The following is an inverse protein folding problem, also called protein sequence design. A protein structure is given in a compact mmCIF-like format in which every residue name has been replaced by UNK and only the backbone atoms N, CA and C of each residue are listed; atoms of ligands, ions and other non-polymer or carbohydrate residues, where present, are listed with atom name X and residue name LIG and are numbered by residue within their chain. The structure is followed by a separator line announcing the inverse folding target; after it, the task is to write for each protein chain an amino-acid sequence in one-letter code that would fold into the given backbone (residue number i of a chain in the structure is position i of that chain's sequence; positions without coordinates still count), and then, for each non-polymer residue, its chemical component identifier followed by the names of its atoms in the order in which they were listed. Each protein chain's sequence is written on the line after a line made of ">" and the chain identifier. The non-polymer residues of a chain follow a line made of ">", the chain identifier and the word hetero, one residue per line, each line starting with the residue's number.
data_IF_761442727414
#
_entry.id   IF_761442727414
#
_cell.length_a   1.000
_cell.length_b   1.000
_cell.length_c   1.000
_cell.angle_alpha   90.00
_cell.angle_beta   90.00
_cell.angle_gamma   90.00
#
_symmetry.space_group_name_H-M   'P 1'
#
loop_
_entity.id
_entity.type
_entity.pdbx_description
1 polymer ?
#
# COMPACT_ATOMS: atom_id res chain seq x y z
N UNK A 1 17.79 -16.67 11.02
CA UNK A 1 16.80 -17.40 10.44
C UNK A 1 16.95 -16.64 9.35
N UNK A 2 17.32 -17.41 7.95
CA UNK A 2 17.06 -16.93 6.81
C UNK A 2 15.76 -16.76 6.31
N UNK A 3 15.40 -16.10 5.32
CA UNK A 3 14.18 -15.66 5.17
C UNK A 3 13.45 -16.34 3.79
N UNK A 4 12.81 -17.56 3.70
CA UNK A 4 12.48 -18.62 2.50
C UNK A 4 11.59 -17.98 1.43
N UNK A 5 11.94 -16.91 0.58
CA UNK A 5 11.10 -16.24 -0.04
C UNK A 5 10.61 -17.26 -1.19
N UNK A 6 10.61 -18.14 -1.66
CA UNK A 6 9.84 -19.12 -2.35
C UNK A 6 8.75 -19.25 -1.88
N UNK A 7 9.04 -20.02 -0.37
CA UNK A 7 7.82 -20.23 0.67
C UNK A 7 6.73 -19.32 0.68
N UNK A 8 7.32 -18.14 0.94
CA UNK A 8 6.72 -16.73 0.80
C UNK A 8 5.86 -16.10 -0.10
N UNK A 9 6.23 -16.12 -1.03
CA UNK A 9 5.71 -16.20 -2.39
C UNK A 9 4.34 -16.75 -2.74
N UNK A 10 5.17 -18.53 -2.58
CA UNK A 10 3.87 -19.87 -3.08
C UNK A 10 2.58 -19.37 -1.64
N UNK A 11 2.73 -18.89 -0.76
CA UNK A 11 1.98 -18.68 0.31
C UNK A 11 0.89 -18.14 -0.10
N UNK A 12 1.59 -16.68 -0.10
CA UNK A 12 1.42 -15.44 0.74
C UNK A 12 1.15 -14.19 -1.15
N UNK A 13 2.05 -14.19 -2.01
CA UNK A 13 2.36 -13.09 -2.69
C UNK A 13 1.48 -13.64 -4.31
N UNK A 14 1.66 -14.81 -4.28
CA UNK A 14 0.98 -15.95 -5.17
C UNK A 14 -0.74 -15.92 -5.27
N UNK A 15 -1.16 -15.47 -3.94
CA UNK A 15 -2.81 -15.52 -3.98
C UNK A 15 -3.03 -14.57 -4.56
N UNK A 16 -4.60 -15.01 -5.42
CA UNK A 16 -5.09 -13.93 -6.05
C UNK A 16 -5.71 -12.47 -5.58
N UNK A 17 -5.94 -12.71 -4.08
CA UNK A 17 -6.39 -11.47 -3.54
C UNK A 17 -5.50 -10.63 -3.17
N UNK A 18 -3.83 -11.00 -2.78
CA UNK A 18 -3.08 -10.61 -2.78
C UNK A 18 -2.35 -9.92 -3.35
N UNK A 19 -2.71 -10.17 -4.89
CA UNK A 19 -2.04 -9.30 -5.71
C UNK A 19 -3.53 -8.36 -6.40
N UNK A 20 -4.88 -8.87 -5.99
CA UNK A 20 -6.02 -7.62 -6.23
C UNK A 20 -5.46 -6.38 -4.96
N UNK A 21 -5.09 -6.90 -4.06
CA UNK A 21 -4.58 -5.67 -2.76
C UNK A 21 -3.17 -4.83 -3.05
N UNK A 22 -2.18 -5.46 -3.75
CA UNK A 22 -1.08 -5.17 -4.32
C UNK A 22 -1.42 -4.11 -5.32
N UNK A 23 -2.64 -4.21 -6.21
CA UNK A 23 -3.13 -3.56 -7.04
C UNK A 23 -3.79 -2.25 -6.72
N UNK A 24 -4.66 -2.41 -5.94
CA UNK A 24 -5.50 -1.51 -4.93
C UNK A 24 -4.59 -0.76 -4.79
N UNK A 25 -3.48 -0.66 -3.83
CA UNK A 25 -2.50 -0.19 -3.57
C UNK A 25 -1.68 0.81 -4.13
N UNK A 26 -1.33 0.30 -5.36
CA UNK A 26 -0.70 1.25 -6.71
C UNK A 26 -1.51 1.81 -6.76
N UNK A 27 -2.99 1.37 -7.47
CA UNK A 27 -3.30 2.55 -7.83
C UNK A 27 -3.89 3.60 -7.49
N UNK A 28 -4.22 3.47 -5.74
CA UNK A 28 -3.80 4.42 -5.17
C UNK A 28 -3.36 5.21 -4.91
N UNK A 29 -1.59 4.94 -5.21
CA UNK A 29 -0.93 5.24 -5.11
C UNK A 29 -0.29 6.35 -6.17
N UNK A 30 -0.84 5.87 -7.58
CA UNK A 30 -0.76 6.91 -8.65
C UNK A 30 -1.64 7.54 -8.89
N UNK A 31 -3.08 7.57 -8.23
CA UNK A 31 -3.68 8.53 -8.10
C UNK A 31 -3.37 9.87 -7.06
N UNK A 32 -2.82 9.75 -6.29
CA UNK A 32 -2.42 10.54 -5.27
C UNK A 32 -0.74 11.34 -6.15
N UNK A 33 -0.28 10.35 -6.93
CA UNK A 33 1.06 11.13 -7.66
C UNK A 33 0.34 11.55 -8.77
N UNK A 34 -0.39 11.94 -9.38
CA UNK A 34 -1.16 12.27 -10.61
C UNK A 34 -1.48 13.54 -9.88
N UNK A 35 -1.50 13.42 -8.56
CA UNK A 35 -2.44 14.52 -7.83
C UNK A 35 -1.42 15.41 -7.32
N UNK A 36 -0.51 15.17 -7.65
CA UNK A 36 0.71 15.92 -6.51
C UNK A 36 1.57 16.11 -5.43
N UNK A 37 0.41 14.44 -4.60
CA UNK A 37 0.30 15.18 -2.91
C UNK A 37 1.45 13.50 -2.51
N UNK A 38 2.22 12.64 -3.52
CA UNK A 38 3.20 12.07 -3.66
C UNK A 38 4.16 11.52 -4.79
N UNK A 39 5.52 11.58 -4.34
CA UNK A 39 6.82 11.40 -4.95
C UNK A 39 7.52 10.24 -4.48
N UNK A 40 8.94 9.89 -5.69
CA UNK A 40 9.45 9.22 -5.68
C UNK A 40 10.45 9.85 -4.24
N UNK A 41 11.06 9.20 -3.14
CA UNK A 41 11.57 10.23 -2.59
C UNK A 41 11.15 11.00 -1.68
N UNK A 42 9.71 11.29 -1.40
CA UNK A 42 9.44 12.82 -0.80
C UNK A 42 9.15 11.94 0.90
N UNK A 43 9.23 10.40 1.23
CA UNK A 43 8.83 10.03 2.57
C UNK A 43 7.66 9.77 2.67
N UNK A 44 6.89 10.21 1.89
CA UNK A 44 5.17 9.82 1.84
C UNK A 44 4.68 9.00 1.59
N UNK A 45 3.59 8.14 2.06
CA UNK A 45 3.09 6.83 1.83
C UNK A 45 1.02 7.75 1.63
N UNK A 46 0.90 6.39 1.19
CA UNK A 46 -0.78 6.50 0.77
C UNK A 46 -1.14 5.75 1.95
N UNK A 47 -1.89 6.29 2.90
CA UNK A 47 -3.04 5.19 3.71
C UNK A 47 -4.37 5.43 3.63
N UNK A 48 -4.80 3.88 3.46
CA UNK A 48 -6.41 3.46 3.36
C UNK A 48 -7.40 3.99 4.60
N UNK A 49 -7.65 4.57 4.84
CA UNK A 49 -8.75 4.97 6.57
C UNK A 49 -9.26 3.94 6.87
N UNK A 50 -9.76 3.32 6.25
CA UNK A 50 -10.96 2.12 6.58
C UNK A 50 -10.20 0.99 6.53
N UNK A 51 -8.60 0.44 6.14
CA UNK A 51 -7.42 -0.65 5.91
C UNK A 51 -8.00 -1.61 4.94
N UNK A 52 -9.06 -0.74 3.72
CA UNK A 52 -9.57 -1.47 2.72
C UNK A 52 -8.47 -1.38 1.51
N UNK A 53 -7.88 -1.93 0.98
CA UNK A 53 -7.17 -1.65 0.00
C UNK A 53 -7.78 -1.54 -1.99
N UNK A 54 -8.27 -1.57 -0.99
CA UNK A 54 -9.37 -1.75 -2.40
C UNK A 54 -10.25 -0.48 -2.75
N UNK A 55 -10.66 0.51 -1.79
CA UNK A 55 -11.20 1.40 -1.44
C UNK A 55 -10.39 2.64 -1.64
N UNK A 56 -10.45 2.86 -3.53
CA UNK A 56 -9.86 3.89 -3.75
C UNK A 56 -10.03 4.94 -3.55
N UNK A 57 -11.20 5.55 -2.94
CA UNK A 57 -11.90 6.52 -2.86
C UNK A 57 -11.01 8.10 -2.26
N UNK A 58 -10.81 9.24 -3.19
CA UNK A 58 -10.14 10.31 -2.82
C UNK A 58 -10.77 10.50 -1.27
N UNK A 59 -11.63 10.34 -0.78
CA UNK A 59 -12.06 10.39 0.84
C UNK A 59 -11.43 9.89 2.09
N UNK A 60 -10.94 8.38 1.37
CA UNK A 60 -11.06 7.53 1.79
C UNK A 60 -9.14 7.41 1.98
N UNK A 61 -8.51 8.20 1.15
CA UNK A 61 -7.03 8.07 1.03
C UNK A 61 -6.88 9.43 2.07
N UNK A 62 -5.65 9.17 2.22
CA UNK A 62 -5.01 10.02 2.91
C UNK A 62 -3.57 9.64 2.95
N UNK A 63 -2.53 11.35 2.64
CA UNK A 63 -1.23 11.46 2.40
C UNK A 63 -0.20 11.53 3.84
N UNK A 64 0.64 10.55 4.40
CA UNK A 64 0.71 10.19 5.60
C UNK A 64 2.63 10.37 5.48
N UNK A 65 3.73 10.98 6.58
CA UNK A 65 4.97 10.61 6.94
C UNK A 65 4.86 8.54 6.71
N UNK A 66 5.99 8.38 5.98
CA UNK A 66 6.18 6.98 5.98
C UNK A 66 6.34 5.80 7.25
N UNK A 67 7.26 6.72 7.94
CA UNK A 67 7.29 6.51 9.45
C UNK A 67 5.75 6.14 10.41
N UNK A 68 4.59 7.07 9.88
CA UNK A 68 3.68 7.33 10.84
C UNK A 68 3.10 6.02 9.82
N UNK A 69 3.01 6.09 9.08
CA UNK A 69 1.83 4.54 8.32
C UNK A 69 2.15 3.50 8.40
N UNK A 70 4.04 3.56 8.84
CA UNK A 70 4.59 1.91 8.90
C UNK A 70 4.48 1.57 10.12
N UNK A 71 4.47 2.81 11.32
CA UNK A 71 4.22 2.51 12.61
C UNK A 71 3.00 2.19 13.41
N UNK A 72 2.08 2.04 12.34
CA UNK A 72 0.43 1.82 12.77
C UNK A 72 0.82 0.25 13.15
N UNK A 73 0.49 -0.28 14.08
CA UNK A 73 0.06 -1.81 14.43
C UNK A 73 -1.40 -2.13 14.16
N UNK A 74 -1.88 -2.62 12.92
CA UNK A 74 -3.14 -3.09 12.86
C UNK A 74 -3.47 -4.52 13.32
#
# INVERSE_FOLDING_TARGET
>A
MARNYKEEYKEFHSKPDQKKRRAGRNAARRKMAASGKVKKGDGKDVHHKDGNALNNKRKNLRVESKSKNRSRKK
#
